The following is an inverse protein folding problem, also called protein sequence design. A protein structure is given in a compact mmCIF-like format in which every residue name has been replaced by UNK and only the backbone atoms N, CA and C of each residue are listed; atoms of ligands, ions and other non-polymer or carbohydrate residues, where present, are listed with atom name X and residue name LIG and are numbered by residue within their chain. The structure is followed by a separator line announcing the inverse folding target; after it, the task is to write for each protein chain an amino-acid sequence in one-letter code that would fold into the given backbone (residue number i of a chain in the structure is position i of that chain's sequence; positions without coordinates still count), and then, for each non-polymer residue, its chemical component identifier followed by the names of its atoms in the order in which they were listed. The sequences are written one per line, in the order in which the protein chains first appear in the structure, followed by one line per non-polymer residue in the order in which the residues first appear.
data_IF_654596010312
#
_entry.id   IF_654596010312
#
_cell.length_a   1.000
_cell.length_b   1.000
_cell.length_c   1.000
_cell.angle_alpha   90.00
_cell.angle_beta   90.00
_cell.angle_gamma   90.00
#
_symmetry.space_group_name_H-M   'P 1'
#
loop_
_entity.id
_entity.type
_entity.pdbx_description
1 polymer ?
#
# COMPACT_ATOMS: atom_id res chain seq x y z
N UNK A 1 5.98 3.92 20.20
CA UNK A 1 6.65 2.85 20.79
C UNK A 1 8.13 2.18 20.66
N UNK A 2 8.29 1.41 21.96
CA UNK A 2 9.61 1.39 21.50
C UNK A 2 10.06 -0.33 21.06
N UNK A 3 11.04 -0.52 20.52
CA UNK A 3 11.29 -2.30 20.43
C UNK A 3 10.89 -3.29 21.79
N UNK A 4 11.18 -2.89 22.76
CA UNK A 4 10.75 -4.22 23.83
C UNK A 4 9.15 -4.38 23.72
N UNK A 5 8.83 -2.81 23.81
CA UNK A 5 6.97 -2.87 23.91
C UNK A 5 6.93 -3.66 22.51
N UNK A 6 6.83 -3.56 21.65
CA UNK A 6 6.27 -4.46 20.10
C UNK A 6 6.78 -5.89 20.29
N UNK A 7 7.26 -6.42 20.78
CA UNK A 7 8.09 -7.73 21.28
C UNK A 7 6.93 -8.36 22.43
N UNK A 8 6.79 -7.52 23.25
CA UNK A 8 6.18 -7.81 24.35
C UNK A 8 4.58 -8.21 23.68
N UNK A 9 4.18 -7.05 23.10
CA UNK A 9 2.62 -7.09 22.57
C UNK A 9 2.76 -8.05 21.36
N UNK A 10 3.46 -8.60 20.99
CA UNK A 10 3.09 -9.90 19.66
C UNK A 10 2.99 -10.97 20.67
N UNK A 11 3.80 -11.49 21.75
CA UNK A 11 3.13 -12.70 22.62
C UNK A 11 4.15 -13.52 21.84
N UNK A 12 5.28 -13.57 20.87
CA UNK A 12 6.24 -14.71 20.42
C UNK A 12 6.31 -15.58 21.12
N UNK A 13 6.60 -16.44 20.59
CA UNK A 13 7.07 -18.15 21.06
C UNK A 13 8.61 -17.70 21.40
N UNK A 14 9.36 -17.28 20.99
CA UNK A 14 10.88 -17.22 20.71
C UNK A 14 11.71 -15.96 20.69
N UNK A 15 12.88 -15.44 20.41
CA UNK A 15 13.38 -13.75 19.76
C UNK A 15 13.27 -14.01 18.15
N UNK A 16 14.14 -15.35 18.00
CA UNK A 16 13.40 -15.72 16.44
C UNK A 16 12.50 -15.66 15.36
N UNK A 17 11.44 -16.06 16.94
CA UNK A 17 10.01 -15.67 16.13
C UNK A 17 9.67 -14.42 15.95
N UNK A 18 10.49 -13.63 17.05
CA UNK A 18 9.62 -12.16 17.33
C UNK A 18 10.45 -11.26 16.01
N UNK A 19 11.79 -12.06 15.72
CA UNK A 19 12.73 -11.06 14.98
C UNK A 19 11.77 -11.60 13.60
N UNK A 20 11.47 -12.79 12.99
CA UNK A 20 11.00 -12.63 12.06
C UNK A 20 9.67 -12.26 11.96
N UNK A 21 8.59 -12.19 12.33
CA UNK A 21 7.53 -11.54 12.91
C UNK A 21 7.36 -10.14 12.54
N UNK A 22 8.47 -9.23 13.13
CA UNK A 22 8.54 -7.71 12.94
C UNK A 22 9.25 -7.67 11.72
N UNK A 23 10.41 -8.33 11.41
CA UNK A 23 10.72 -7.76 9.93
C UNK A 23 10.23 -8.40 8.81
N UNK A 24 8.77 -9.35 9.03
CA UNK A 24 7.83 -9.77 7.76
C UNK A 24 7.40 -8.07 7.24
N UNK A 25 7.53 -7.75 6.13
CA UNK A 25 5.92 -7.28 5.35
C UNK A 25 4.72 -7.62 5.60
N UNK A 26 3.68 -6.97 6.22
CA UNK A 26 2.51 -7.55 6.45
C UNK A 26 1.49 -5.96 5.79
N UNK A 27 -0.13 -6.78 4.85
CA UNK A 27 -0.61 -5.80 4.33
C UNK A 27 -1.08 -4.53 5.58
N UNK A 28 -0.99 -3.89 5.16
CA UNK A 28 -1.80 -1.88 6.17
C UNK A 28 -2.84 -1.48 5.26
N UNK A 29 -3.26 -0.39 5.89
CA UNK A 29 -3.98 0.49 5.38
C UNK A 29 -3.99 1.57 5.30
N UNK A 30 -3.97 2.37 3.94
CA UNK A 30 -3.80 3.98 3.87
C UNK A 30 -4.47 4.23 3.44
N UNK A 31 -5.96 5.03 4.47
CA UNK A 31 -6.95 5.80 4.35
C UNK A 31 -6.72 7.38 2.99
N UNK A 32 -5.38 7.48 2.93
CA UNK A 32 -5.42 8.80 2.35
C UNK A 32 -6.38 8.87 0.92
N UNK A 33 -6.74 9.87 0.38
CA UNK A 33 -7.56 10.44 -0.11
C UNK A 33 -6.46 10.73 -1.26
N UNK A 34 -6.26 10.24 -2.41
CA UNK A 34 -5.13 10.21 -3.34
C UNK A 34 -5.83 10.94 -4.46
N UNK A 35 -5.04 12.14 -5.20
CA UNK A 35 -5.57 13.19 -6.08
C UNK A 35 -4.39 12.74 -7.70
N UNK A 36 -4.62 13.17 -8.60
CA UNK A 36 -3.65 13.10 -9.58
C UNK A 36 -2.69 13.50 -9.98
N UNK A 37 -2.68 14.58 -8.78
CA UNK A 37 -1.20 15.49 -8.68
C UNK A 37 -0.35 14.38 -7.79
N UNK A 38 -1.19 13.88 -6.62
CA UNK A 38 -0.49 12.88 -5.75
C UNK A 38 -0.38 11.44 -6.40
N UNK A 39 -0.62 11.15 -7.57
CA UNK A 39 -0.05 10.01 -8.53
C UNK A 39 1.05 10.36 -9.50
N UNK A 40 0.61 11.85 -9.49
CA UNK A 40 1.78 11.82 -10.49
C UNK A 40 3.40 11.93 -9.82
N UNK A 41 3.30 12.08 -8.61
CA UNK A 41 4.47 12.05 -7.47
C UNK A 41 4.89 10.77 -7.49
N UNK A 42 3.71 10.03 -7.37
CA UNK A 42 4.05 8.50 -6.73
C UNK A 42 4.68 7.96 -8.05
N UNK A 43 4.29 8.04 -9.23
CA UNK A 43 4.86 7.42 -10.29
C UNK A 43 5.96 7.93 -10.92
N UNK A 44 6.82 7.06 -10.79
CA UNK A 44 8.18 7.36 -11.18
C UNK A 44 8.08 7.71 -13.03
N UNK A 45 9.17 8.76 -13.50
CA UNK A 45 9.54 9.01 -14.94
C UNK A 45 8.54 7.53 -15.72
N UNK A 46 9.66 6.52 -14.99
CA UNK A 46 9.26 4.95 -16.43
C UNK A 46 8.22 4.99 -15.85
N UNK A 47 7.50 4.92 -15.13
CA UNK A 47 6.11 4.67 -14.99
C UNK A 47 4.89 5.57 -15.33
N UNK A 48 5.61 6.60 -16.58
CA UNK A 48 4.34 7.43 -16.84
C UNK A 48 3.27 6.71 -17.81
N UNK A 49 3.95 5.60 -18.95
CA UNK A 49 3.26 5.04 -19.17
C UNK A 49 1.70 4.53 -18.57
N UNK A 50 2.29 3.77 -17.54
CA UNK A 50 1.50 3.32 -16.64
C UNK A 50 0.05 3.93 -16.00
N UNK A 51 0.82 5.24 -15.67
CA UNK A 51 -0.21 6.29 -14.85
C UNK A 51 -1.06 6.75 -16.40
N UNK A 52 -0.84 6.75 -17.23
CA UNK A 52 -1.46 7.32 -18.15
C UNK A 52 -2.91 6.16 -18.75
N UNK A 53 -2.16 5.00 -18.31
CA UNK A 53 -3.22 3.85 -18.62
C UNK A 53 -4.18 3.71 -17.47
N UNK A 54 -3.85 3.99 -16.54
CA UNK A 54 -4.93 4.07 -15.37
C UNK A 54 -5.90 5.02 -15.71
N UNK A 55 -5.25 6.01 -15.71
CA UNK A 55 -6.08 7.27 -15.54
C UNK A 55 -6.93 7.47 -17.29
N UNK A 56 -6.25 7.28 -18.31
CA UNK A 56 -7.33 6.38 -19.56
C UNK A 56 -8.36 5.38 -19.47
N UNK A 57 -8.02 4.67 -18.52
CA UNK A 57 -9.05 3.28 -18.34
C UNK A 57 -10.33 4.05 -17.59
N UNK A 58 -10.30 4.77 -16.58
CA UNK A 58 -10.82 5.96 -15.88
C UNK A 58 -11.72 6.59 -15.97
N UNK A 59 -11.01 7.34 -17.59
CA UNK A 59 -11.88 8.50 -17.97
C UNK A 59 -12.17 8.46 -19.13
N UNK A 60 -12.42 6.82 -19.90
CA UNK A 60 -13.10 6.66 -21.16
C UNK A 60 -13.90 5.42 -20.91
N UNK A 61 -14.08 4.55 -19.79
CA UNK A 61 -15.08 3.95 -19.47
C UNK A 61 -16.65 4.65 -18.77
N UNK A 62 -17.68 4.65 -19.02
CA UNK A 62 -18.66 5.54 -18.49
C UNK A 62 -18.94 5.74 -16.93
N UNK A 63 -18.91 4.01 -16.43
CA UNK A 63 -19.28 3.61 -14.85
C UNK A 63 -17.98 4.15 -14.30
N UNK A 64 -16.94 4.06 -14.39
CA UNK A 64 -15.94 4.57 -14.29
C UNK A 64 -15.52 6.01 -13.89
N UNK A 65 -16.47 6.89 -14.10
CA UNK A 65 -16.44 8.12 -14.56
C UNK A 65 -16.51 8.67 -13.58
N UNK A 66 -17.69 8.64 -12.33
CA UNK A 66 -17.19 9.36 -11.12
C UNK A 66 -16.22 9.37 -10.06
N UNK A 67 -15.46 7.92 -10.09
CA UNK A 67 -14.18 8.05 -9.78
C UNK A 67 -13.23 9.08 -10.30
N UNK A 68 -13.20 9.34 -11.49
CA UNK A 68 -12.42 9.74 -11.81
C UNK A 68 -12.30 11.22 -11.60
N UNK A 69 -13.97 11.72 -11.63
CA UNK A 69 -13.80 13.21 -11.01
C UNK A 69 -13.30 12.83 -9.52
N UNK A 70 -13.69 12.18 -8.58
CA UNK A 70 -13.14 11.98 -7.26
C UNK A 70 -11.49 12.37 -7.15
N UNK A 71 -11.26 11.64 -8.01
CA UNK A 71 -9.97 11.55 -8.13
C UNK A 71 -8.88 13.10 -8.78
N UNK A 72 -9.91 13.05 -9.40
CA UNK A 72 -9.22 14.91 -10.07
C UNK A 72 -9.58 16.16 -9.09
N UNK A 73 -10.40 16.22 -8.53
CA UNK A 73 -11.47 17.16 -7.66
C UNK A 73 -10.70 16.89 -5.92
N UNK A 74 -11.23 15.94 -5.43
CA UNK A 74 -11.21 15.54 -3.73
C UNK A 74 -10.35 14.32 -3.76
N UNK A 75 -10.16 13.51 -4.56
CA UNK A 75 -9.21 12.52 -4.16
C UNK A 75 -9.64 11.37 -4.02
N UNK A 76 -9.22 10.11 -4.02
CA UNK A 76 -9.74 8.75 -4.02
C UNK A 76 -9.60 7.80 -2.97
N UNK A 77 -9.79 7.46 -2.10
CA UNK A 77 -8.88 6.31 -1.30
C UNK A 77 -9.00 5.16 -2.07
N UNK A 78 -7.86 4.89 -1.99
CA UNK A 78 -7.89 2.76 -2.30
C UNK A 78 -7.81 1.53 -1.03
N UNK A 79 -8.06 1.79 -0.01
CA UNK A 79 -7.81 1.24 1.16
C UNK A 79 -8.99 0.35 1.33
N UNK A 80 -10.24 0.48 1.19
CA UNK A 80 -11.50 -0.34 1.35
C UNK A 80 -11.48 -1.37 0.19
N UNK A 81 -12.53 -2.47 0.80
CA UNK A 81 -12.62 -3.26 -0.08
C UNK A 81 -12.87 -3.23 -1.38
N UNK A 82 -13.87 -2.47 -1.26
CA UNK A 82 -15.11 -1.97 -2.14
C UNK A 82 -13.89 -0.96 -2.84
N UNK A 83 -13.11 -0.47 -2.82
CA UNK A 83 -12.47 -0.08 -3.72
C UNK A 83 -10.58 -0.76 -4.21
N UNK A 84 -10.48 -1.89 -3.50
CA UNK A 84 -9.89 -2.76 -3.74
C UNK A 84 -9.94 -3.55 -5.24
N UNK A 85 -11.44 -3.73 -5.43
CA UNK A 85 -12.51 -4.55 -6.44
C UNK A 85 -12.60 -3.70 -7.58
N UNK A 86 -12.50 -2.54 -7.39
CA UNK A 86 -12.93 -1.23 -8.43
C UNK A 86 -11.20 -1.33 -9.16
N UNK A 87 -10.28 -1.41 -8.19
CA UNK A 87 -8.82 -2.13 -9.29
C UNK A 87 -8.56 -2.95 -9.59
N UNK A 88 -9.69 -4.45 -9.42
CA UNK A 88 -9.45 -5.44 -9.77
C UNK A 88 -10.57 -5.30 -11.26
N UNK A 89 -11.30 -4.73 -11.16
CA UNK A 89 -12.35 -4.71 -12.01
C UNK A 89 -11.93 -3.44 -13.16
N UNK A 90 -11.06 -2.66 -12.91
CA UNK A 90 -10.58 -1.76 -13.72
C UNK A 90 -9.27 -2.62 -14.87
N UNK A 91 -8.41 -2.55 -13.78
CA UNK A 91 -7.32 -4.06 -14.65
C UNK A 91 -8.30 -4.95 -15.78
N UNK A 92 -8.96 -5.33 -15.20
CA UNK A 92 -9.49 -6.24 -16.82
C UNK A 92 -10.22 -5.51 -17.69
N UNK A 93 -10.59 -4.32 -17.23
CA UNK A 93 -11.37 -3.41 -18.78
C UNK A 93 -10.14 -2.95 -19.28
N UNK A 94 -9.11 -2.55 -18.86
CA UNK A 94 -8.67 -1.47 -19.21
C UNK A 94 -6.75 -2.74 -19.64
N UNK A 95 -7.07 -3.94 -19.62
CA UNK A 95 -5.83 -5.18 -19.49
C UNK A 95 -4.14 -4.13 -18.86
N UNK A 96 -4.71 -4.10 -17.64
CA UNK A 96 -3.61 -3.64 -17.22
C UNK A 96 -2.47 -4.51 -16.91
N UNK A 97 -1.42 -4.30 -17.05
CA UNK A 97 -0.36 -5.38 -16.47
C UNK A 97 -0.61 -5.68 -15.19
N UNK A 98 0.35 -6.57 -14.68
CA UNK A 98 0.21 -7.27 -13.41
C UNK A 98 1.21 -5.65 -12.08
N UNK A 99 1.95 -5.71 -12.67
CA UNK A 99 2.73 -4.29 -12.13
C UNK A 99 1.99 -3.23 -12.07
N UNK A 100 1.51 -2.81 -12.95
CA UNK A 100 0.62 -1.61 -12.86
C UNK A 100 -0.65 -1.98 -11.73
N UNK A 101 -1.53 -2.80 -12.04
CA UNK A 101 -2.46 -3.90 -10.56
C UNK A 101 -1.85 -3.43 -9.22
N UNK A 102 -0.51 -4.05 -9.22
CA UNK A 102 -0.16 -4.37 -8.01
C UNK A 102 0.43 -2.81 -7.21
N UNK A 103 0.64 -1.83 -8.15
CA UNK A 103 1.00 -0.54 -7.57
C UNK A 103 -0.19 -0.01 -7.48
N UNK A 104 -1.45 -0.10 -7.80
CA UNK A 104 -2.80 1.32 -7.77
C UNK A 104 -2.97 0.25 -6.09
N UNK A 105 -3.05 -0.95 -6.18
CA UNK A 105 -3.48 -1.90 -5.09
C UNK A 105 -2.69 -1.31 -3.95
N UNK A 106 -1.15 -1.25 -4.31
CA UNK A 106 -0.52 -1.01 -2.94
C UNK A 106 -0.14 0.72 -2.63
N UNK A 107 -1.27 1.34 -3.13
CA UNK A 107 -1.24 3.02 -2.86
C UNK A 107 -2.03 3.04 -1.55
N UNK A 108 -3.27 2.36 -1.37
CA UNK A 108 -4.21 1.67 -0.38
C UNK A 108 -4.28 0.78 0.61
N UNK A 109 -3.21 -0.05 0.02
CA UNK A 109 -3.08 -1.23 1.16
C UNK A 109 -1.15 -1.39 1.53
N UNK A 110 -0.03 -0.70 1.49
CA UNK A 110 0.96 -0.36 1.51
C UNK A 110 1.00 -1.85 2.18
N UNK A 111 2.37 -2.98 1.77
CA UNK A 111 3.28 -3.72 2.40
C UNK A 111 4.23 -3.13 3.88
N UNK A 112 4.33 -3.17 5.05
CA UNK A 112 4.84 -2.77 5.85
C UNK A 112 5.26 -3.81 7.24
N UNK A 113 6.71 -4.26 7.00
CA UNK A 113 6.71 -4.76 8.52
C UNK A 113 6.67 -3.90 9.96
N UNK A 114 6.32 -4.90 10.63
CA UNK A 114 5.46 -4.15 12.01
C UNK A 114 6.56 -3.10 12.63
N UNK A 115 7.93 -3.60 12.25
CA UNK A 115 8.78 -1.86 12.92
C UNK A 115 8.57 -1.00 12.43
N UNK A 116 8.08 -0.84 11.32
CA UNK A 116 8.30 0.03 10.36
C UNK A 116 6.77 0.80 10.87
N UNK A 117 5.40 0.57 10.74
CA UNK A 117 4.47 0.83 11.61
C UNK A 117 4.64 1.29 12.91
N UNK A 118 5.62 0.79 13.84
CA UNK A 118 5.48 1.04 14.97
C UNK A 118 6.55 2.35 14.93
N UNK A 119 7.38 3.12 14.01
CA UNK A 119 7.91 3.89 13.33
C UNK A 119 9.33 4.03 14.27
N UNK A 120 9.78 2.86 14.14
CA UNK A 120 11.66 2.47 15.02
C UNK A 120 12.60 2.27 13.93
N UNK A 121 13.61 2.16 14.24
CA UNK A 121 14.79 1.65 13.36
C UNK A 121 14.50 0.48 12.83
N UNK A 122 15.11 -0.64 11.68
CA UNK A 122 14.66 -1.75 12.09
C UNK A 122 16.01 -2.67 12.35
N UNK A 123 15.48 -3.35 13.54
CA UNK A 123 15.91 -3.72 14.09
C UNK A 123 16.71 -5.42 13.65
N UNK A 124 17.75 -5.74 14.30
CA UNK A 124 18.70 -6.66 14.08
C UNK A 124 18.01 -8.19 14.61
N UNK A 125 18.24 -9.06 14.55
CA UNK A 125 18.44 -10.37 15.29
C UNK A 125 19.08 -10.08 16.79
N UNK A 126 19.91 -9.58 17.05
CA UNK A 126 21.17 -9.38 17.94
C UNK A 126 20.12 -8.59 19.24
N UNK A 127 19.65 -7.23 18.23
CA UNK A 127 19.04 -6.34 18.97
C UNK A 127 17.56 -6.63 19.78
N UNK A 128 16.69 -7.82 18.70
CA UNK A 128 15.57 -8.27 19.44
C UNK A 128 15.85 -9.36 20.71
N UNK A 129 17.33 -9.91 20.44
CA UNK A 129 17.37 -11.12 21.37
C UNK A 129 18.03 -10.49 22.99
N UNK A 130 18.76 -9.49 22.51
CA UNK A 130 18.50 -8.55 23.94
C UNK A 130 17.87 -7.53 24.77
N UNK A 131 16.69 -7.51 23.44
CA UNK A 131 15.55 -7.01 24.27
C UNK A 131 14.34 -8.07 24.89
N UNK A 132 14.49 -9.14 24.45
CA UNK A 132 13.44 -10.68 24.33
C UNK A 132 13.90 -10.80 26.73
#
# INVERSE_FOLDING_TARGET
MSLQSLIQNGNYASAQAAYDAITTPVETLNTKAWTVADLTKEFQPTESNDLNTMLGTMESVPVFRSAFIALSITGLEFASDERQQLIDTLAVVGQWSAQLTQKVKRLGRPLKAPWQSAGITEPTLEQVTAAW
#
